data_IF_203363849258
#
_entry.id   IF_203363849258
#
_cell.length_a   1.000
_cell.length_b   1.000
_cell.length_c   1.000
_cell.angle_alpha   90.00
_cell.angle_beta   90.00
_cell.angle_gamma   90.00
#
_symmetry.space_group_name_H-M   'P 1'
#
loop_
_entity.id
_entity.type
_entity.pdbx_description
1 polymer ?
#
# COMPACT_ATOMS: atom_id res chain seq x y z
N UNK A 1 -6.36 4.88 -14.82
CA UNK A 1 -6.69 4.73 -13.57
C UNK A 1 -5.93 3.57 -12.91
N UNK A 2 -5.03 2.72 -13.23
CA UNK A 2 -4.85 1.33 -13.00
C UNK A 2 -4.57 0.89 -11.85
N UNK A 3 -4.31 1.81 -10.86
CA UNK A 3 -3.65 1.67 -9.29
C UNK A 3 -4.83 2.03 -8.65
N UNK A 4 -5.54 2.55 -8.55
CA UNK A 4 -6.72 2.52 -7.43
C UNK A 4 -8.31 1.78 -7.61
N UNK A 5 -8.16 1.16 -6.98
CA UNK A 5 -9.90 0.33 -6.67
C UNK A 5 -10.86 0.95 -5.51
N UNK A 6 -11.88 1.40 -6.87
CA UNK A 6 -12.96 2.27 -6.18
C UNK A 6 -13.84 1.28 -5.70
N UNK A 7 -13.54 0.25 -5.68
CA UNK A 7 -14.57 -1.34 -5.13
C UNK A 7 -14.43 -1.38 -3.99
N UNK A 8 -13.40 -1.17 -3.70
CA UNK A 8 -13.58 -1.11 -2.37
C UNK A 8 -13.64 -0.36 -1.24
N UNK A 9 -14.35 -0.63 0.03
CA UNK A 9 -14.73 0.77 0.84
C UNK A 9 -13.94 0.50 1.92
N UNK A 10 -12.97 -0.40 2.29
CA UNK A 10 -12.37 -0.85 3.74
C UNK A 10 -10.44 -1.16 2.86
N UNK A 11 -9.85 -0.84 3.50
CA UNK A 11 -8.18 -1.11 2.99
C UNK A 11 -7.98 -2.47 3.90
N UNK A 12 -8.60 -2.59 4.94
CA UNK A 12 -8.58 -4.16 5.24
C UNK A 12 -8.74 -5.28 4.47
N UNK A 13 -10.00 -4.98 3.60
CA UNK A 13 -10.11 -6.04 2.59
C UNK A 13 -9.15 -6.52 1.85
N UNK A 14 -7.81 -5.66 1.75
CA UNK A 14 -6.88 -5.88 1.27
C UNK A 14 -5.67 -6.23 1.51
N UNK A 15 -5.24 -7.79 1.04
CA UNK A 15 -4.25 -8.65 1.62
C UNK A 15 -2.91 -7.91 1.66
N UNK A 16 -2.00 -8.42 2.76
CA UNK A 16 -1.00 -7.48 2.83
C UNK A 16 -0.11 -9.14 2.74
N UNK A 17 1.29 -9.10 1.55
CA UNK A 17 1.93 -9.71 1.31
C UNK A 17 2.99 -10.03 2.24
N UNK A 18 3.05 -11.45 2.52
CA UNK A 18 4.56 -11.58 3.45
C UNK A 18 5.63 -12.45 2.67
N UNK A 19 6.56 -11.63 2.58
CA UNK A 19 7.75 -12.26 1.74
C UNK A 19 9.04 -13.12 2.49
N UNK A 20 9.58 -13.73 1.48
CA UNK A 20 10.46 -14.70 2.15
C UNK A 20 11.94 -13.56 3.47
N UNK A 21 11.85 -14.40 4.32
CA UNK A 21 12.99 -13.82 5.61
C UNK A 21 14.49 -13.42 5.46
N UNK A 22 14.44 -14.40 3.76
CA UNK A 22 15.95 -13.80 3.50
C UNK A 22 16.17 -12.41 2.69
N UNK A 23 14.72 -11.95 2.94
CA UNK A 23 15.08 -9.70 2.13
C UNK A 23 15.42 -9.27 3.15
N UNK A 24 14.83 -9.70 4.65
CA UNK A 24 15.51 -8.76 6.05
C UNK A 24 16.77 -9.67 6.11
N UNK A 25 16.96 -11.15 6.20
CA UNK A 25 18.28 -11.64 7.21
C UNK A 25 19.45 -11.53 6.33
N UNK A 26 19.27 -11.49 4.86
CA UNK A 26 20.18 -10.98 3.74
C UNK A 26 20.82 -10.26 3.19
N UNK A 27 22.03 -9.70 2.48
CA UNK A 27 21.52 -8.84 1.54
C UNK A 27 22.92 -9.20 0.38
N UNK A 28 22.12 -9.92 -0.42
CA UNK A 28 22.25 -10.72 -1.82
C UNK A 28 22.32 -12.16 -0.94
N UNK A 29 23.34 -12.98 -1.13
CA UNK A 29 23.70 -13.93 -0.45
C UNK A 29 24.70 -14.13 0.64
N UNK A 30 24.76 -12.51 1.46
CA UNK A 30 25.36 -12.40 2.75
C UNK A 30 24.26 -12.49 3.97
N UNK A 31 24.39 -13.53 4.74
CA UNK A 31 23.93 -13.24 5.83
C UNK A 31 24.47 -12.07 6.63
N UNK A 32 23.28 -10.87 7.34
CA UNK A 32 23.69 -9.93 7.92
C UNK A 32 22.91 -10.10 9.59
N UNK A 33 21.95 -11.14 9.98
CA UNK A 33 21.36 -10.92 11.33
C UNK A 33 21.52 -12.85 11.28
N UNK A 34 21.55 -12.83 13.45
CA UNK A 34 21.90 -13.78 13.60
C UNK A 34 20.78 -15.05 13.33
N UNK A 35 21.81 -16.34 13.15
CA UNK A 35 20.86 -17.27 12.84
C UNK A 35 19.67 -17.63 13.85
N UNK A 36 18.37 -18.27 13.46
CA UNK A 36 17.15 -18.20 13.72
C UNK A 36 16.65 -16.78 13.88
N UNK A 37 16.57 -15.83 14.11
CA UNK A 37 16.27 -14.58 14.42
C UNK A 37 14.55 -14.52 13.44
N UNK A 38 13.55 -14.42 14.55
CA UNK A 38 12.14 -14.18 13.91
C UNK A 38 12.06 -13.05 13.20
N UNK A 39 11.38 -13.21 11.55
CA UNK A 39 11.29 -12.23 11.21
C UNK A 39 9.62 -11.74 10.82
N UNK A 40 9.58 -10.85 10.40
CA UNK A 40 8.40 -9.99 9.91
C UNK A 40 8.28 -9.12 9.04
N UNK A 41 7.64 -9.92 7.56
CA UNK A 41 8.33 -9.37 6.76
C UNK A 41 6.67 -8.96 5.64
N UNK A 42 6.37 -8.13 6.16
CA UNK A 42 5.06 -7.74 5.52
C UNK A 42 5.51 -6.59 4.12
N UNK A 43 5.30 -6.81 2.82
CA UNK A 43 5.82 -5.11 1.89
C UNK A 43 4.92 -4.16 1.28
N UNK A 44 4.09 -4.35 2.49
CA UNK A 44 2.93 -2.87 2.32
C UNK A 44 2.43 -3.39 3.52
N UNK A 45 2.10 -1.64 3.90
CA UNK A 45 1.29 -1.30 4.69
C UNK A 45 -0.34 -0.02 4.25
N UNK A 46 -0.86 -0.01 5.37
CA UNK A 46 -1.92 0.88 4.84
C UNK A 46 -1.86 2.00 5.66
N UNK A 47 -1.80 3.25 4.71
CA UNK A 47 -2.04 4.93 5.32
C UNK A 47 -3.41 4.64 5.44
N UNK A 48 -4.61 5.15 6.32
CA UNK A 48 -5.92 5.89 7.01
C UNK A 48 -5.33 7.22 6.21
N UNK A 49 -6.71 7.30 5.84
CA UNK A 49 -6.75 8.45 4.69
C UNK A 49 -6.57 10.08 5.10
N UNK A 50 -7.00 9.96 6.62
CA UNK A 50 -6.88 10.93 7.46
C UNK A 50 -5.38 11.68 7.37
N UNK A 51 -4.42 11.06 6.66
CA UNK A 51 -2.83 11.10 6.93
C UNK A 51 -2.64 11.53 5.53
N UNK A 52 -3.79 11.72 4.48
CA UNK A 52 -3.55 11.83 3.31
C UNK A 52 -3.67 13.28 2.73
N UNK A 53 -2.92 14.15 2.39
CA UNK A 53 -3.39 15.46 2.04
C UNK A 53 -4.28 15.38 0.55
N UNK A 54 -3.82 14.71 -0.11
CA UNK A 54 -3.89 15.04 -1.51
C UNK A 54 -3.79 13.81 -2.36
N UNK A 55 -4.01 12.80 -3.63
CA UNK A 55 -4.35 11.71 -4.47
C UNK A 55 -3.96 12.79 -5.64
N UNK A 56 -2.60 12.18 -6.21
CA UNK A 56 -2.39 12.74 -8.03
C UNK A 56 -2.76 11.51 -9.23
N UNK A 57 -3.09 11.78 -9.67
CA UNK A 57 -3.16 11.12 -10.83
C UNK A 57 -3.32 11.84 -12.24
N UNK A 58 -3.50 11.10 -13.24
CA UNK A 58 -3.23 11.80 -14.75
C UNK A 58 -4.95 12.11 -14.95
N UNK A 59 -5.85 11.90 -14.32
CA UNK A 59 -7.51 12.64 -14.08
C UNK A 59 -7.25 14.26 -13.21
N UNK A 60 -5.96 14.25 -12.58
CA UNK A 60 -5.86 15.28 -11.70
C UNK A 60 -5.71 15.04 -10.24
N UNK A 61 -6.20 16.39 -9.30
CA UNK A 61 -5.71 16.08 -7.91
C UNK A 61 -7.31 15.93 -7.10
N UNK A 62 -6.95 15.08 -6.14
CA UNK A 62 -8.28 14.45 -5.49
C UNK A 62 -7.88 14.99 -3.83
N UNK A 63 -8.36 15.82 -3.39
CA UNK A 63 -8.52 16.13 -1.78
C UNK A 63 -9.36 16.01 -0.55
N UNK A 64 -9.20 15.20 0.08
CA UNK A 64 -10.35 15.38 1.32
C UNK A 64 -11.33 16.02 0.76
N UNK A 65 -13.02 16.07 1.13
CA UNK A 65 -13.03 14.14 1.49
C UNK A 65 -13.42 13.93 -0.02
N UNK A 66 -12.16 12.80 -0.12
CA UNK A 66 -12.05 12.38 -1.50
C UNK A 66 -13.26 11.54 -2.06
N UNK A 67 -14.00 11.16 -1.82
CA UNK A 67 -15.04 10.53 -2.03
C UNK A 67 -15.97 11.15 -3.27
N UNK A 68 -16.13 13.05 -3.44
CA UNK A 68 -16.23 13.56 -4.19
C UNK A 68 -15.65 13.52 -5.47
N UNK A 69 -14.35 13.61 -5.66
CA UNK A 69 -13.64 13.26 -6.51
C UNK A 69 -13.54 11.95 -7.19
N UNK A 70 -13.08 11.41 -6.03
CA UNK A 70 -13.12 10.01 -7.06
C UNK A 70 -14.72 9.06 -7.48
N UNK A 71 -15.95 9.35 -6.77
CA UNK A 71 -16.59 9.11 -7.46
C UNK A 71 -16.94 9.80 -9.28
N UNK A 72 -16.89 10.74 -9.19
CA UNK A 72 -16.78 11.50 -10.32
C UNK A 72 -15.55 10.88 -11.10
N UNK A 73 -14.53 10.50 -11.17
CA UNK A 73 -13.69 9.36 -11.72
C UNK A 73 -13.71 8.34 -11.85
N UNK A 74 -15.19 7.57 -11.22
CA UNK A 74 -15.93 6.38 -11.69
C UNK A 74 -16.75 6.21 -12.57
N UNK A 75 -17.13 7.40 -13.08
CA UNK A 75 -18.10 7.67 -13.73
C UNK A 75 -17.51 7.95 -15.25
N UNK A 76 -16.52 8.51 -15.20
CA UNK A 76 -15.88 9.03 -16.46
C UNK A 76 -14.66 7.62 -17.24
#
# INVERSE_FOLDING_TARGET
MSTIDITKKDAFEIPIEERDITEVTHIRDQQIAPSHSKVFNPVFDRTPHEFIAAIITEKGIATPPFDNTLKVWKQS
#
